data_IF_110884235841
#
_entry.id   IF_110884235841
#
_cell.length_a   1.000
_cell.length_b   1.000
_cell.length_c   1.000
_cell.angle_alpha   90.00
_cell.angle_beta   90.00
_cell.angle_gamma   90.00
#
_symmetry.space_group_name_H-M   'P 1'
#
loop_
_entity.id
_entity.type
_entity.pdbx_description
1 polymer ?
#
# COMPACT_ATOMS: atom_id res chain seq x y z
N UNK A 1 0.45 -7.60 -4.57
CA UNK A 1 0.07 -8.35 -4.10
C UNK A 1 -0.55 -9.48 -4.49
N UNK A 2 -1.79 -9.24 -4.85
CA UNK A 2 -3.11 -10.40 -5.48
C UNK A 2 -2.78 -10.58 -6.60
N UNK A 3 -2.95 -10.10 -7.44
CA UNK A 3 -1.88 -10.17 -9.36
C UNK A 3 -0.48 -11.16 -9.28
N UNK A 4 0.20 -10.87 -8.40
CA UNK A 4 0.99 -11.36 -8.00
C UNK A 4 0.57 -13.22 -7.75
N UNK A 5 0.37 -12.97 -6.77
CA UNK A 5 -0.40 -14.82 -6.66
C UNK A 5 -1.24 -15.44 -7.56
N UNK A 6 -1.87 -14.59 -8.56
CA UNK A 6 -3.04 -15.03 -9.08
C UNK A 6 -2.61 -15.05 -10.83
N UNK A 7 -1.49 -14.46 -11.12
CA UNK A 7 -0.74 -14.06 -12.28
C UNK A 7 -0.19 -15.44 -12.69
N UNK A 8 0.54 -16.38 -11.54
CA UNK A 8 1.64 -17.84 -12.20
C UNK A 8 -0.08 -18.49 -12.21
N UNK A 9 -0.97 -18.88 -11.76
CA UNK A 9 -2.21 -19.64 -12.07
C UNK A 9 -2.70 -19.27 -13.16
N UNK A 10 -2.52 -18.25 -14.15
CA UNK A 10 -3.09 -17.91 -15.72
C UNK A 10 -1.53 -17.61 -16.58
N UNK A 11 -0.76 -18.68 -15.51
CA UNK A 11 0.56 -18.99 -17.00
C UNK A 11 1.24 -17.56 -16.67
N UNK A 12 1.26 -16.76 -16.44
CA UNK A 12 2.31 -15.58 -16.41
C UNK A 12 3.07 -15.14 -15.46
N UNK A 13 4.36 -15.14 -16.65
CA UNK A 13 5.39 -15.46 -15.51
C UNK A 13 5.92 -13.88 -14.92
N UNK A 14 5.52 -14.05 -13.99
CA UNK A 14 5.78 -12.83 -12.83
C UNK A 14 7.23 -12.21 -12.58
N UNK A 15 8.39 -12.71 -12.92
CA UNK A 15 9.63 -12.13 -12.96
C UNK A 15 9.93 -11.66 -14.04
N UNK A 16 9.23 -11.79 -15.39
CA UNK A 16 9.06 -11.33 -16.60
C UNK A 16 9.18 -9.50 -16.30
N UNK A 17 10.20 -8.51 -16.98
CA UNK A 17 10.01 -7.29 -16.40
C UNK A 17 8.68 -6.61 -17.34
N UNK A 18 8.64 -6.85 -17.94
CA UNK A 18 7.37 -6.83 -18.96
C UNK A 18 6.02 -6.36 -18.05
N UNK A 19 5.67 -7.87 -17.12
CA UNK A 19 5.04 -8.25 -15.77
C UNK A 19 5.25 -6.99 -14.67
N UNK A 20 6.18 -6.74 -14.57
CA UNK A 20 6.84 -6.19 -13.35
C UNK A 20 6.36 -4.57 -13.86
N UNK A 21 6.57 -4.08 -15.21
CA UNK A 21 6.70 -2.76 -15.37
C UNK A 21 5.01 -2.50 -15.59
N UNK A 22 4.36 -3.49 -16.45
CA UNK A 22 2.78 -2.84 -16.45
C UNK A 22 1.95 -3.30 -14.86
N UNK A 23 2.71 -3.79 -14.12
CA UNK A 23 2.01 -4.23 -12.54
C UNK A 23 2.09 -2.64 -11.86
N UNK A 24 3.22 -2.44 -11.92
CA UNK A 24 3.74 -1.14 -11.47
C UNK A 24 3.08 0.03 -12.09
N UNK A 25 2.92 0.34 -13.48
CA UNK A 25 2.36 1.75 -13.74
C UNK A 25 0.95 1.12 -13.32
N UNK A 26 0.14 -0.14 -13.19
CA UNK A 26 -1.72 0.27 -13.16
C UNK A 26 -1.65 0.01 -11.51
N UNK A 27 -0.76 -0.11 -10.82
CA UNK A 27 -1.08 -0.12 -9.70
C UNK A 27 -0.77 1.56 -9.11
N UNK A 28 0.52 2.31 -9.51
CA UNK A 28 0.63 3.70 -9.05
C UNK A 28 0.01 4.23 -9.60
N UNK A 29 -1.02 4.23 -11.01
CA UNK A 29 -1.94 5.12 -11.20
C UNK A 29 -3.52 4.77 -10.57
N UNK A 30 -3.37 3.52 -10.63
CA UNK A 30 -5.18 2.88 -9.59
C UNK A 30 -4.70 3.40 -8.25
N UNK A 31 -3.86 3.59 -7.22
CA UNK A 31 -3.77 3.93 -6.22
C UNK A 31 -4.45 6.02 -5.88
N UNK A 32 -3.94 6.27 -6.94
CA UNK A 32 -4.80 7.50 -6.39
C UNK A 32 -6.26 7.55 -6.46
N UNK A 33 -6.85 6.83 -7.35
CA UNK A 33 -8.76 6.56 -7.93
C UNK A 33 -8.81 5.61 -6.32
N UNK A 34 -8.37 5.05 -5.84
CA UNK A 34 -8.76 4.14 -4.26
C UNK A 34 -9.15 4.88 -3.24
N UNK A 35 -8.23 6.01 -2.97
CA UNK A 35 -8.27 6.66 -2.04
C UNK A 35 -9.88 7.22 -1.84
N UNK A 36 -10.26 7.74 -2.68
CA UNK A 36 -11.52 8.39 -2.36
C UNK A 36 -12.98 7.33 -2.60
N UNK A 37 -12.70 6.21 -2.23
CA UNK A 37 -14.14 4.95 -2.10
C UNK A 37 -13.79 3.50 -1.00
N UNK A 38 -14.77 3.82 -0.37
CA UNK A 38 -14.52 2.61 0.65
C UNK A 38 -14.18 1.43 0.59
N UNK A 39 -13.68 0.70 1.09
CA UNK A 39 -13.44 -0.61 0.66
C UNK A 39 -12.16 -0.96 0.20
N UNK A 40 -11.02 0.17 0.57
CA UNK A 40 -9.84 0.31 -0.21
C UNK A 40 -8.95 -0.86 -0.96
N UNK A 41 -9.30 -1.96 0.00
CA UNK A 41 -8.10 -3.45 -0.64
C UNK A 41 -8.99 -3.99 -1.31
N UNK A 42 -9.91 -4.03 -1.50
CA UNK A 42 -10.96 -4.46 -2.58
C UNK A 42 -11.48 -3.79 -3.69
N UNK A 43 -11.71 -2.89 -3.80
CA UNK A 43 -11.45 -1.88 -5.11
C UNK A 43 -10.20 -2.31 -5.62
N UNK A 44 -9.03 -2.15 -5.04
CA UNK A 44 -8.06 -1.52 -5.28
C UNK A 44 -7.52 -3.25 -6.74
N UNK A 45 -7.95 -4.04 -5.56
CA UNK A 45 -7.92 -5.42 -6.38
C UNK A 45 -8.62 -5.47 -7.60
N UNK A 46 -10.06 -4.99 -7.88
CA UNK A 46 -11.09 -5.00 -8.64
C UNK A 46 -10.01 -4.50 -10.42
N UNK A 47 -9.76 -3.49 -9.73
CA UNK A 47 -9.04 -2.58 -10.54
C UNK A 47 -8.10 -3.08 -11.61
N UNK A 48 -7.15 -3.06 -10.40
CA UNK A 48 -5.73 -4.32 -11.12
C UNK A 48 -6.20 -5.25 -11.51
N UNK A 49 -6.90 -6.34 -11.15
CA UNK A 49 -6.85 -7.84 -11.65
C UNK A 49 -8.29 -7.21 -13.05
N UNK A 50 -8.75 -6.35 -12.78
CA UNK A 50 -8.84 -6.18 -14.26
C UNK A 50 -8.31 -5.78 -15.37
N UNK A 51 -7.81 -4.42 -15.00
CA UNK A 51 -6.73 -3.66 -15.75
C UNK A 51 -5.58 -4.64 -16.67
N UNK A 52 -5.32 -5.78 -15.92
CA UNK A 52 -4.00 -6.84 -16.02
C UNK A 52 -4.83 -7.82 -16.72
N UNK A 53 -6.07 -8.04 -17.30
CA UNK A 53 -7.12 -9.36 -18.03
C UNK A 53 -6.86 -10.45 -16.97
N UNK A 54 -6.65 -10.26 -15.32
CA UNK A 54 -6.55 -11.59 -14.34
C UNK A 54 -8.33 -11.70 -13.98
N UNK A 55 -8.23 -12.82 -13.70
CA UNK A 55 -9.71 -13.47 -12.91
C UNK A 55 -9.79 -12.70 -11.30
N UNK A 56 -11.05 -11.61 -11.41
CA UNK A 56 -11.23 -11.00 -10.58
C UNK A 56 -12.17 -11.57 -9.52
N UNK A 57 -12.77 -12.13 -9.93
CA UNK A 57 -13.55 -13.78 -8.85
C UNK A 57 -12.24 -14.02 -7.87
N UNK A 58 -11.43 -13.81 -8.19
CA UNK A 58 -10.36 -14.30 -6.83
C UNK A 58 -10.11 -13.38 -5.55
N UNK A 59 -11.32 -12.18 -5.95
CA UNK A 59 -11.01 -10.94 -5.21
C UNK A 59 -12.15 -11.62 -3.84
N UNK A 60 -13.32 -12.26 -4.39
CA UNK A 60 -14.54 -13.30 -3.73
C UNK A 60 -13.55 -13.98 -2.62
N UNK A 61 -12.52 -14.44 -2.80
CA UNK A 61 -12.24 -15.70 -2.12
C UNK A 61 -11.28 -14.95 -0.69
N UNK A 62 -10.48 -14.00 -1.54
CA UNK A 62 -9.36 -12.51 -0.56
C UNK A 62 -10.30 -11.62 0.39
N UNK A 63 -11.55 -11.44 0.14
CA UNK A 63 -12.53 -11.01 1.30
C UNK A 63 -12.66 -11.88 2.67
N UNK A 64 -12.04 -12.73 2.79
CA UNK A 64 -12.35 -13.20 4.36
C UNK A 64 -10.96 -12.97 4.95
N UNK A 65 -10.19 -12.88 4.36
CA UNK A 65 -9.12 -12.11 4.82
C UNK A 65 -8.66 -11.08 4.97
N UNK A 66 -9.59 -10.14 4.53
CA UNK A 66 -9.06 -9.05 4.15
C UNK A 66 -8.88 -8.10 4.96
N UNK A 67 -9.45 -7.95 6.25
CA UNK A 67 -9.37 -7.17 7.65
C UNK A 67 -7.56 -7.12 7.92
N UNK A 68 -7.15 -8.42 8.19
CA UNK A 68 -5.63 -8.43 8.60
C UNK A 68 -4.93 -7.94 7.04
N UNK A 69 -4.84 -8.37 5.55
CA UNK A 69 -4.52 -7.79 4.95
C UNK A 69 -4.58 -6.16 5.00
N UNK A 70 -6.08 -5.43 5.11
CA UNK A 70 -6.06 -3.98 5.40
C UNK A 70 -5.14 -3.37 6.46
N UNK A 71 -5.11 -3.79 7.60
CA UNK A 71 -4.74 -3.83 8.48
C UNK A 71 -3.13 -3.59 8.89
N UNK A 72 -2.53 -4.14 8.07
CA UNK A 72 -1.03 -4.20 7.58
C UNK A 72 -0.62 -3.22 6.07
N UNK A 73 -1.68 -2.90 5.48
CA UNK A 73 -1.58 -1.63 5.08
C UNK A 73 -1.69 -0.73 5.21
N UNK A 74 -2.77 -0.34 6.30
CA UNK A 74 -3.08 0.62 6.99
C UNK A 74 -1.59 1.21 7.77
N UNK A 75 -1.26 0.26 8.45
CA UNK A 75 0.37 0.59 9.67
C UNK A 75 1.14 0.96 8.48
N UNK A 76 1.49 -0.17 7.42
CA UNK A 76 2.25 0.61 6.48
C UNK A 76 2.41 2.05 6.05
N UNK A 77 1.47 2.46 4.85
CA UNK A 77 0.68 3.27 5.21
C UNK A 77 1.08 4.80 5.91
N UNK A 78 1.00 4.51 6.94
CA UNK A 78 0.89 5.43 8.23
C UNK A 78 2.37 5.64 8.41
N UNK A 79 3.27 4.80 8.64
CA UNK A 79 4.64 4.70 8.81
C UNK A 79 5.29 5.38 7.37
N UNK A 80 5.24 5.12 6.10
CA UNK A 80 5.21 5.56 5.19
C UNK A 80 5.17 7.31 5.11
N UNK A 81 4.02 7.77 5.90
CA UNK A 81 3.63 9.34 5.75
C UNK A 81 4.16 9.33 7.34
N UNK A 82 4.99 8.80 8.25
CA UNK A 82 5.72 9.39 9.14
C UNK A 82 6.97 10.23 8.59
N UNK A 83 7.46 8.82 7.98
CA UNK A 83 8.76 8.72 7.47
C UNK A 83 9.16 10.09 6.47
N UNK A 84 8.44 9.95 5.65
CA UNK A 84 8.06 10.78 4.17
C UNK A 84 8.04 12.67 4.97
N UNK A 85 7.17 12.80 6.06
CA UNK A 85 6.73 13.96 6.76
C UNK A 85 8.25 14.41 7.53
N UNK A 86 8.89 13.36 8.06
CA UNK A 86 10.60 13.84 8.97
C UNK A 86 11.64 14.34 7.92
N UNK A 87 11.45 13.48 6.67
CA UNK A 87 12.42 13.66 5.85
C UNK A 87 12.06 14.83 5.09
N UNK A 88 11.06 15.00 4.74
CA UNK A 88 10.46 16.69 3.74
C UNK A 88 10.75 17.49 4.87
N UNK A 89 10.69 17.99 6.52
CA UNK A 89 10.22 18.70 7.27
C UNK A 89 11.85 18.71 7.78
N UNK A 90 12.87 17.69 7.33
CA UNK A 90 14.54 17.91 7.60
C UNK A 90 14.64 18.35 6.07
N UNK A 91 14.70 18.09 4.67
CA UNK A 91 14.93 18.55 3.56
C UNK A 91 14.70 20.29 3.55
N UNK A 92 13.83 20.73 3.83
CA UNK A 92 13.09 21.93 4.43
C UNK A 92 13.74 23.12 5.44
N UNK A 93 14.60 22.28 6.08
CA UNK A 93 15.19 22.86 7.43
C UNK A 93 14.00 23.31 8.50
N UNK A 94 13.08 23.11 8.44
CA UNK A 94 12.05 22.63 9.41
C UNK A 94 11.38 21.93 10.37
N UNK A 95 12.64 20.98 10.28
CA UNK A 95 12.49 19.67 11.50
C UNK A 95 13.18 20.23 12.67
N UNK A 96 12.53 20.35 13.99
CA UNK A 96 13.27 20.47 15.53
C UNK A 96 13.49 19.23 16.23
N UNK A 97 14.88 19.46 15.52
CA UNK A 97 15.72 18.53 16.48
C UNK A 97 15.59 18.90 17.98
N UNK A 98 15.79 19.88 18.57
CA UNK A 98 15.47 19.57 19.79
C UNK A 98 14.49 19.05 20.49
N UNK A 99 13.39 18.79 20.14
CA UNK A 99 11.81 18.37 20.42
C UNK A 99 11.97 16.59 20.07
N UNK A 100 12.55 16.60 18.66
CA UNK A 100 12.86 15.27 18.71
C UNK A 100 13.47 13.75 19.44
N UNK A 101 14.51 14.66 19.88
CA UNK A 101 15.83 14.29 21.18
C UNK A 101 15.55 14.38 22.46
N UNK A 102 14.44 14.88 22.79
CA UNK A 102 13.45 15.42 24.22
C UNK A 102 13.29 14.36 24.52
N UNK A 103 13.92 13.30 25.50
CA UNK A 103 13.35 12.31 26.38
C UNK A 103 12.22 12.85 27.41
N UNK A 104 11.85 13.96 27.30
CA UNK A 104 11.06 14.58 28.26
C UNK A 104 9.84 14.79 27.69
N UNK A 105 9.86 15.06 26.01
CA UNK A 105 9.10 14.68 25.29
C UNK A 105 8.07 13.24 24.98
N UNK A 106 8.96 12.53 25.05
CA UNK A 106 8.26 11.23 24.99
C UNK A 106 6.58 10.97 25.26
N UNK A 107 5.94 10.50 24.62
CA UNK A 107 4.58 10.57 24.86
C UNK A 107 4.34 8.86 24.91
N UNK A 108 4.09 8.62 26.32
CA UNK A 108 4.34 7.23 27.12
C UNK A 108 2.76 6.70 26.92
N UNK A 109 2.24 5.93 25.67
CA UNK A 109 0.85 5.06 25.49
C UNK A 109 0.66 4.22 26.64
N UNK A 110 1.15 3.84 27.92
CA UNK A 110 0.83 3.84 29.36
C UNK A 110 0.54 4.69 30.41
N UNK A 111 0.80 5.78 30.22
CA UNK A 111 0.67 6.57 31.14
C UNK A 111 -0.47 7.43 31.83
#
# INVERSE_FOLDING_TARGET
MLATIVAPAAGINVFSLEFILMLVAIVTISSFGVAGVGGGATFASLIVLGAMNLPVAIVGLVISVEPLIDMARTATNVSGSMVAGIVTSARIHDLDRDVINDETKVIDVNA
#
